data_IF_290067559117
#
_entry.id   IF_290067559117
#
_cell.length_a   1.000
_cell.length_b   1.000
_cell.length_c   1.000
_cell.angle_alpha   90.00
_cell.angle_beta   90.00
_cell.angle_gamma   90.00
#
_symmetry.space_group_name_H-M   'P 1'
#
loop_
_entity.id
_entity.type
_entity.pdbx_description
1 polymer ?
#
# COMPACT_ATOMS: atom_id res chain seq x y z
N UNK A 1 -19.44 -11.61 -17.41
CA UNK A 1 -18.87 -10.98 -15.68
C UNK A 1 -17.50 -10.70 -16.01
N UNK A 2 -17.16 -9.71 -15.51
CA UNK A 2 -16.14 -8.84 -15.69
C UNK A 2 -15.20 -9.98 -14.37
N UNK A 3 -14.61 -10.82 -14.93
CA UNK A 3 -13.93 -10.91 -13.53
C UNK A 3 -12.70 -10.36 -13.16
N UNK A 4 -12.82 -9.99 -11.94
CA UNK A 4 -11.76 -8.87 -11.26
C UNK A 4 -10.18 -8.69 -11.97
N UNK A 5 -9.46 -8.20 -12.71
CA UNK A 5 -8.23 -7.79 -12.85
C UNK A 5 -7.62 -8.11 -11.43
N UNK A 6 -7.20 -8.93 -11.26
CA UNK A 6 -6.11 -8.86 -10.09
C UNK A 6 -4.91 -8.74 -9.83
N UNK A 7 -4.27 -7.91 -9.26
CA UNK A 7 -3.13 -6.54 -9.52
C UNK A 7 -2.23 -7.15 -7.59
N UNK A 8 -1.14 -7.72 -8.51
CA UNK A 8 -0.03 -8.02 -7.22
C UNK A 8 0.69 -6.54 -6.98
N UNK A 9 0.29 -6.56 -5.21
CA UNK A 9 0.34 -4.85 -5.06
C UNK A 9 1.39 -5.39 -3.83
N UNK A 10 2.66 -4.64 -4.05
CA UNK A 10 3.71 -4.10 -2.81
C UNK A 10 2.98 -3.24 -2.13
N UNK A 11 2.81 -3.79 -0.66
CA UNK A 11 2.38 -2.59 0.07
C UNK A 11 3.56 -2.20 1.18
N UNK A 12 3.60 -1.08 1.64
CA UNK A 12 4.78 -0.57 2.48
C UNK A 12 3.58 0.25 3.41
N UNK A 13 4.04 -0.15 4.68
CA UNK A 13 3.41 -0.16 6.25
C UNK A 13 4.40 0.41 6.95
N UNK A 14 4.30 1.30 8.04
CA UNK A 14 4.84 2.15 9.17
C UNK A 14 5.39 3.30 8.58
N UNK A 15 5.63 4.49 9.11
CA UNK A 15 7.00 5.45 8.83
C UNK A 15 6.09 5.91 7.70
N UNK A 16 7.04 7.04 7.25
CA UNK A 16 6.46 8.38 6.56
C UNK A 16 7.11 8.50 5.37
N UNK A 17 6.37 8.96 4.10
CA UNK A 17 6.69 9.50 3.43
C UNK A 17 6.97 11.19 3.06
N UNK A 18 8.39 11.32 2.69
CA UNK A 18 8.53 12.91 2.75
C UNK A 18 8.57 12.98 1.10
N UNK A 19 8.34 13.94 0.59
CA UNK A 19 8.89 14.46 -0.70
C UNK A 19 10.14 14.94 -0.68
N UNK A 20 10.22 14.10 -1.78
CA UNK A 20 12.41 14.85 -1.96
C UNK A 20 12.50 15.23 -3.57
N UNK A 21 12.33 16.66 -3.68
CA UNK A 21 12.32 17.04 -5.55
C UNK A 21 11.43 16.41 -5.75
N UNK A 22 11.44 15.66 -6.92
CA UNK A 22 11.05 14.88 -7.62
C UNK A 22 10.14 13.66 -7.70
N UNK A 23 10.63 13.12 -6.40
CA UNK A 23 10.34 11.45 -5.60
C UNK A 23 10.26 11.76 -4.86
N UNK A 24 9.45 10.51 -4.30
CA UNK A 24 9.37 10.64 -2.20
C UNK A 24 9.92 9.54 -1.94
N UNK A 25 10.73 10.01 -0.77
CA UNK A 25 11.80 8.90 -0.18
C UNK A 25 10.63 8.66 1.00
N UNK A 26 10.11 7.08 1.64
CA UNK A 26 9.90 6.04 2.37
C UNK A 26 10.81 5.89 3.44
N UNK A 27 10.47 6.61 4.63
CA UNK A 27 11.15 6.35 6.24
C UNK A 27 10.64 6.18 7.53
N UNK A 28 11.54 5.14 8.18
CA UNK A 28 10.55 4.40 9.39
C UNK A 28 9.77 3.70 8.95
N UNK A 29 10.21 3.02 7.58
CA UNK A 29 8.90 1.79 6.98
C UNK A 29 9.35 0.67 8.43
N UNK A 30 8.36 -0.01 8.68
CA UNK A 30 8.09 -1.07 9.81
C UNK A 30 8.12 -2.49 9.01
N UNK A 31 7.35 -2.46 7.50
CA UNK A 31 7.70 -3.77 7.15
C UNK A 31 7.32 -3.62 5.40
N UNK A 32 7.17 -4.64 4.60
CA UNK A 32 6.69 -4.69 3.40
C UNK A 32 6.40 -5.97 3.01
N UNK A 33 4.74 -6.19 2.49
CA UNK A 33 4.32 -7.05 1.92
C UNK A 33 4.08 -6.97 1.08
N UNK A 34 3.72 -8.33 0.11
CA UNK A 34 3.05 -8.63 -1.56
C UNK A 34 1.96 -8.89 -1.37
N UNK A 35 0.89 -9.39 -1.74
CA UNK A 35 -0.20 -9.14 -1.32
C UNK A 35 -1.40 -8.96 -3.14
N UNK A 36 -2.09 -10.17 -3.58
CA UNK A 36 -2.37 -10.27 -4.67
C UNK A 36 -4.50 -9.71 -4.78
N UNK A 37 -4.64 -8.73 -5.13
CA UNK A 37 -6.10 -8.26 -4.68
C UNK A 37 -6.72 -8.14 -6.16
N UNK A 38 -7.96 -8.22 -6.38
CA UNK A 38 -8.48 -7.14 -7.29
C UNK A 38 -8.65 -6.12 -7.01
N UNK A 39 -8.09 -5.41 -8.07
CA UNK A 39 -8.25 -3.52 -8.47
C UNK A 39 -9.43 -2.91 -7.37
N UNK A 40 -10.60 -3.23 -7.86
CA UNK A 40 -11.85 -3.08 -7.56
C UNK A 40 -12.11 -3.21 -5.81
N UNK A 41 -11.23 -4.04 -5.81
CA UNK A 41 -11.73 -4.05 -3.69
C UNK A 41 -10.35 -3.90 -3.19
N UNK A 42 -9.37 -3.16 -3.92
CA UNK A 42 -8.50 -2.00 -3.23
C UNK A 42 -9.09 -0.94 -2.20
N UNK A 43 -9.49 -0.80 -0.81
CA UNK A 43 -10.23 0.15 -0.12
C UNK A 43 -9.28 -0.01 1.53
N UNK A 44 -9.59 1.24 1.53
CA UNK A 44 -9.00 1.45 3.53
C UNK A 44 -9.31 0.65 4.21
N UNK A 45 -10.44 0.09 3.96
CA UNK A 45 -11.04 -1.53 5.12
C UNK A 45 -10.20 -2.43 4.88
N UNK A 46 -10.06 -2.93 4.00
CA UNK A 46 -9.39 -4.45 3.32
C UNK A 46 -7.76 -3.58 3.82
N UNK A 47 -7.20 -2.75 3.32
CA UNK A 47 -6.11 -2.46 4.28
C UNK A 47 -5.79 -2.89 5.81
N UNK A 48 -6.70 -1.70 6.31
CA UNK A 48 -7.01 -2.01 7.85
C UNK A 48 -6.71 -3.28 8.33
N UNK A 49 -7.91 -4.31 7.88
CA UNK A 49 -7.94 -5.67 8.11
C UNK A 49 -6.66 -6.35 7.78
N UNK A 50 -5.77 -6.10 6.57
CA UNK A 50 -4.50 -6.76 6.36
C UNK A 50 -3.52 -6.46 7.32
N UNK A 51 -3.60 -5.06 8.21
CA UNK A 51 -2.58 -4.74 8.31
C UNK A 51 -2.86 -5.39 10.41
N UNK A 52 -3.99 -5.15 10.56
CA UNK A 52 -3.96 -5.98 12.12
C UNK A 52 -4.37 -7.42 11.69
N UNK A 53 -4.34 -7.99 10.70
CA UNK A 53 -4.61 -9.47 10.75
C UNK A 53 -3.54 -10.12 10.07
N UNK A 54 -2.86 -9.74 8.90
CA UNK A 54 -1.82 -10.08 8.23
C UNK A 54 -0.26 -9.50 8.32
N UNK A 55 -0.56 -8.57 8.95
CA UNK A 55 0.60 -7.85 8.74
C UNK A 55 1.39 -7.69 10.73
N UNK A 56 0.58 -7.99 11.24
CA UNK A 56 0.43 -7.55 13.16
C UNK A 56 0.85 -7.04 13.34
N UNK A 57 0.48 -5.48 12.63
CA UNK A 57 0.92 -4.23 12.66
C UNK A 57 0.38 -3.30 13.93
N UNK A 58 0.07 -3.10 14.93
CA UNK A 58 -0.40 -2.38 16.30
C UNK A 58 -0.41 -0.65 15.96
N UNK A 59 0.75 -0.42 15.02
CA UNK A 59 0.71 1.44 15.06
C UNK A 59 0.15 1.98 14.45
N UNK A 60 -0.57 2.78 14.55
CA UNK A 60 -2.07 3.18 13.88
C UNK A 60 -1.20 3.74 12.26
N UNK A 61 -2.63 3.42 11.26
CA UNK A 61 -2.55 3.50 9.87
C UNK A 61 -2.22 4.83 9.63
N UNK A 62 -1.95 5.77 8.80
CA UNK A 62 -2.49 6.95 8.65
C UNK A 62 -2.31 7.43 6.92
N UNK A 63 -1.48 7.14 6.81
CA UNK A 63 -1.33 6.51 5.00
C UNK A 63 -0.87 5.36 4.41
N UNK A 64 -1.74 5.59 3.18
CA UNK A 64 -1.23 3.89 2.42
C UNK A 64 -1.04 4.67 1.05
N UNK A 65 -0.09 4.16 1.04
CA UNK A 65 0.71 4.00 -0.63
C UNK A 65 0.78 2.70 -1.21
N UNK A 66 0.24 1.90 -2.33
CA UNK A 66 0.73 0.94 -3.08
C UNK A 66 1.26 1.21 -4.31
N UNK A 67 1.74 0.36 -5.28
CA UNK A 67 2.54 0.23 -6.81
C UNK A 67 2.48 -1.17 -7.13
N UNK A 68 1.67 -1.04 -8.78
CA UNK A 68 1.59 -2.36 -8.80
C UNK A 68 2.86 -2.87 -9.07
N UNK A 69 3.35 -4.35 -8.60
CA UNK A 69 4.66 -4.74 -9.27
C UNK A 69 5.70 -4.70 -10.11
N UNK A 70 6.90 -4.04 -9.85
CA UNK A 70 8.04 -4.21 -10.70
C UNK A 70 7.43 -2.61 -11.41
N UNK A 71 6.90 -1.22 -11.01
CA UNK A 71 6.50 0.12 -11.11
C UNK A 71 7.46 0.79 -10.51
N UNK A 72 7.86 1.99 -11.03
CA UNK A 72 8.61 2.37 -10.41
C UNK A 72 7.86 3.59 -9.03
N UNK A 73 8.70 4.16 -8.09
CA UNK A 73 8.03 4.75 -7.05
C UNK A 73 7.43 5.84 -6.79
N UNK A 74 7.57 6.55 -8.71
CA UNK A 74 6.57 7.55 -9.28
C UNK A 74 5.86 7.43 -9.29
N UNK A 75 5.14 6.22 -9.51
CA UNK A 75 3.69 5.58 -10.16
C UNK A 75 3.14 4.88 -8.53
N UNK A 76 2.97 5.40 -7.61
CA UNK A 76 2.36 5.05 -6.83
C UNK A 76 0.80 5.75 -6.21
N UNK A 77 0.02 5.10 -6.33
CA UNK A 77 -1.17 5.02 -5.89
C UNK A 77 -1.45 5.71 -4.41
N UNK A 78 -2.51 6.27 -4.10
CA UNK A 78 -2.98 6.53 -3.26
C UNK A 78 -4.35 6.31 -2.33
N UNK A 79 -4.69 5.58 -1.39
CA UNK A 79 -6.25 5.41 -0.39
C UNK A 79 -6.06 6.95 0.42
N UNK A 80 -7.34 7.26 -0.03
CA UNK A 80 -7.33 8.50 0.85
C UNK A 80 -8.96 8.10 1.65
N UNK A 81 -8.85 8.26 2.86
CA UNK A 81 -10.58 8.94 3.30
C UNK A 81 -10.92 9.84 3.05
#
# INVERSE_FOLDING_TARGET
>A
MIEGTKVTLRIHFGGIMEKARETYKYKGELGVNTVSWEFYDISWRKFLKFCWEDACTNAPVRFIWFKEFGKEMKTVNYVFE
#
